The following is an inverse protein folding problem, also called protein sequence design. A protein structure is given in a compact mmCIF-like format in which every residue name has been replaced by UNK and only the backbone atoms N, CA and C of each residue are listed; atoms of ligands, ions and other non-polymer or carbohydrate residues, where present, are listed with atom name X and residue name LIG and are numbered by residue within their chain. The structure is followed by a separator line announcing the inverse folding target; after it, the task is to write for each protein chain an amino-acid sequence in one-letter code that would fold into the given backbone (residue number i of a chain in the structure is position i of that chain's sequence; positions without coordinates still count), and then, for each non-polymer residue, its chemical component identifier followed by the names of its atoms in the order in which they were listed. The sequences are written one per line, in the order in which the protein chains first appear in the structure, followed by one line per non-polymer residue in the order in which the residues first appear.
data_IF_491598549924
#
_entry.id   IF_491598549924
#
_cell.length_a   1.000
_cell.length_b   1.000
_cell.length_c   1.000
_cell.angle_alpha   90.00
_cell.angle_beta   90.00
_cell.angle_gamma   90.00
#
_symmetry.space_group_name_H-M   'P 1'
#
loop_
_entity.id
_entity.type
_entity.pdbx_description
1 polymer ?
#
# COMPACT_ATOMS: atom_id res chain seq x y z
N UNK A 1 -14.00 23.60 13.58
CA UNK A 1 -13.13 22.97 12.40
C UNK A 1 -12.23 22.10 13.03
N UNK A 2 -11.28 22.66 13.70
CA UNK A 2 -10.15 21.33 14.61
C UNK A 2 -10.57 20.72 15.58
N UNK A 3 -11.79 20.61 16.38
CA UNK A 3 -12.16 19.39 16.82
C UNK A 3 -12.70 18.43 15.88
N UNK A 4 -12.95 18.79 14.85
CA UNK A 4 -13.76 17.73 13.92
C UNK A 4 -12.71 17.02 13.39
N UNK A 5 -11.52 17.67 13.20
CA UNK A 5 -10.30 16.64 12.48
C UNK A 5 -9.78 15.88 13.44
N UNK A 6 -9.89 16.62 15.18
CA UNK A 6 -9.32 15.85 15.79
C UNK A 6 -10.19 14.37 16.55
N UNK A 7 -11.62 14.40 16.23
CA UNK A 7 -12.26 13.69 17.07
C UNK A 7 -11.93 12.56 15.45
N UNK A 8 -12.14 12.87 14.19
CA UNK A 8 -11.82 11.98 13.47
C UNK A 8 -10.75 11.28 13.51
N UNK A 9 -9.77 11.67 14.11
CA UNK A 9 -8.41 10.73 14.04
C UNK A 9 -8.65 9.63 15.07
N UNK A 10 -9.75 9.34 16.04
CA UNK A 10 -9.95 8.48 17.37
C UNK A 10 -10.67 7.15 16.43
N UNK A 11 -11.59 7.70 15.08
CA UNK A 11 -12.48 6.44 15.07
C UNK A 11 -11.28 5.56 13.31
N UNK A 12 -11.07 4.32 14.14
CA UNK A 12 -10.21 3.51 13.11
C UNK A 12 -11.42 3.52 11.35
N UNK A 13 -10.64 2.72 10.70
CA UNK A 13 -11.64 2.92 9.25
C UNK A 13 -12.17 1.72 9.22
N UNK A 14 -11.94 0.30 10.10
CA UNK A 14 -12.13 -0.59 10.60
C UNK A 14 -11.87 -0.90 12.24
N UNK A 15 -12.87 -2.21 12.80
CA UNK A 15 -12.29 -2.30 14.20
C UNK A 15 -10.88 -2.82 14.18
N UNK A 16 -10.54 -2.68 15.41
CA UNK A 16 -9.16 -3.24 15.94
C UNK A 16 -9.29 -4.53 15.24
N UNK A 17 -9.78 -5.18 15.75
CA UNK A 17 -10.06 -6.69 15.57
C UNK A 17 -9.93 -7.13 14.45
N UNK A 18 -10.36 -6.03 13.57
CA UNK A 18 -10.12 -6.94 11.60
C UNK A 18 -8.56 -6.34 11.66
N UNK A 19 -7.82 -5.52 11.94
CA UNK A 19 -6.31 -5.15 11.88
C UNK A 19 -5.88 -6.49 12.55
N UNK A 20 -6.52 -6.91 14.05
CA UNK A 20 -5.54 -7.70 14.43
C UNK A 20 -5.26 -9.33 14.09
N UNK A 21 -6.87 -9.81 13.91
CA UNK A 21 -6.77 -11.05 12.92
C UNK A 21 -6.33 -10.86 11.33
N UNK A 22 -6.59 -9.99 10.30
CA UNK A 22 -5.94 -10.17 9.16
C UNK A 22 -4.27 -9.89 9.59
N UNK A 23 -3.53 -9.74 10.56
CA UNK A 23 -2.08 -9.23 10.84
C UNK A 23 -1.38 -8.37 10.27
N UNK A 24 -2.60 -7.03 9.83
CA UNK A 24 -1.85 -6.00 9.41
C UNK A 24 -0.44 -5.32 9.82
N UNK A 25 -0.41 -5.87 11.49
CA UNK A 25 0.55 -5.15 12.58
C UNK A 25 1.68 -6.01 12.68
N UNK A 26 1.61 -7.40 11.92
CA UNK A 26 2.73 -8.20 12.51
C UNK A 26 3.95 -7.78 11.29
N UNK A 27 5.11 -7.20 11.99
CA UNK A 27 6.23 -7.03 11.37
C UNK A 27 7.40 -7.99 11.49
N UNK A 28 8.44 -7.98 11.47
CA UNK A 28 9.54 -9.14 11.00
C UNK A 28 10.43 -8.79 12.35
N UNK A 29 11.37 -9.71 12.52
CA UNK A 29 12.41 -9.62 13.80
C UNK A 29 13.42 -8.71 13.19
N UNK A 30 13.63 -7.99 12.02
CA UNK A 30 14.37 -7.06 11.62
C UNK A 30 13.78 -5.99 11.28
N UNK A 31 14.33 -4.81 12.07
CA UNK A 31 14.19 -3.36 11.97
C UNK A 31 14.96 -2.15 10.91
N UNK A 32 14.42 -1.58 10.42
CA UNK A 32 15.07 -0.57 9.58
C UNK A 32 15.18 0.86 10.90
N UNK A 33 16.23 1.52 10.86
CA UNK A 33 15.98 3.02 11.44
C UNK A 33 15.14 3.94 11.39
N UNK A 34 14.49 4.20 9.81
CA UNK A 34 13.78 4.58 9.30
C UNK A 34 11.99 4.07 9.80
N UNK A 35 12.16 2.45 9.45
CA UNK A 35 10.62 2.15 10.03
C UNK A 35 10.44 2.41 11.75
N UNK A 36 11.24 3.14 12.54
CA UNK A 36 11.33 2.96 13.68
C UNK A 36 10.39 3.64 14.58
N UNK A 37 9.89 5.05 13.67
CA UNK A 37 9.10 5.62 14.26
C UNK A 37 7.31 5.01 14.31
N UNK A 38 7.53 4.02 13.37
CA UNK A 38 6.30 3.06 13.43
C UNK A 38 5.80 2.05 14.01
N UNK A 39 6.71 1.92 14.89
CA UNK A 39 7.04 0.29 15.84
C UNK A 39 6.17 0.72 17.32
N UNK A 40 5.24 -0.04 16.99
CA UNK A 40 4.40 -0.11 18.87
C UNK A 40 5.69 -0.60 20.05
N UNK A 41 5.54 -1.79 19.56
CA UNK A 41 6.20 -2.87 20.57
C UNK A 41 7.28 -3.77 20.49
N UNK A 42 7.78 -4.34 20.92
CA UNK A 42 8.16 -5.82 20.27
C UNK A 42 8.07 -7.09 21.29
N UNK A 43 7.36 -8.02 20.61
CA UNK A 43 7.09 -9.38 21.42
C UNK A 43 8.09 -9.99 21.91
N UNK A 44 7.90 -10.87 23.04
CA UNK A 44 8.41 -12.18 23.46
C UNK A 44 9.15 -12.96 22.36
N UNK A 45 8.63 -13.32 21.40
CA UNK A 45 9.44 -13.43 20.58
C UNK A 45 9.87 -13.00 19.33
N UNK A 46 10.79 -11.64 19.56
CA UNK A 46 11.07 -10.89 19.08
C UNK A 46 10.87 -10.21 17.93
N UNK A 47 9.97 -10.35 17.70
CA UNK A 47 8.69 -10.19 16.34
C UNK A 47 8.25 -8.06 16.88
N UNK A 48 8.59 -7.52 15.75
CA UNK A 48 8.52 -6.23 15.49
C UNK A 48 6.60 -6.05 15.63
N UNK A 49 6.06 -5.32 16.07
CA UNK A 49 4.70 -4.73 16.16
C UNK A 49 4.85 -3.45 15.25
N UNK A 50 3.87 -3.20 14.10
CA UNK A 50 3.54 -1.75 14.15
C UNK A 50 2.25 -1.43 14.92
N UNK A 51 2.18 -0.13 15.00
CA UNK A 51 1.36 0.79 14.87
C UNK A 51 0.19 0.70 14.07
N UNK A 52 -1.03 0.20 15.15
CA UNK A 52 -2.42 0.19 13.68
C UNK A 52 -2.87 1.82 13.83
N UNK A 53 -3.06 2.46 14.59
CA UNK A 53 -3.58 3.87 14.49
C UNK A 53 -2.12 4.80 13.49
N UNK A 54 -0.93 4.60 13.24
CA UNK A 54 -0.02 5.01 12.96
C UNK A 54 -0.52 4.42 11.04
N UNK A 55 -0.68 3.19 10.74
CA UNK A 55 -0.81 2.39 9.63
C UNK A 55 -2.68 3.20 8.88
N UNK A 56 -3.77 2.76 9.86
CA UNK A 56 -4.77 3.60 9.43
C UNK A 56 -4.82 5.08 9.53
N UNK A 57 -4.29 6.06 9.71
CA UNK A 57 -3.65 7.39 9.69
C UNK A 57 -3.03 7.19 8.06
N UNK A 58 -1.89 6.41 8.02
CA UNK A 58 -1.28 6.64 6.95
C UNK A 58 -2.38 6.17 5.71
N UNK A 59 -2.94 4.77 5.78
CA UNK A 59 -3.73 4.76 4.51
C UNK A 59 -4.79 5.84 3.90
N UNK A 60 -5.41 6.84 5.03
CA UNK A 60 -6.28 7.44 4.67
C UNK A 60 -5.49 8.49 3.80
N UNK A 61 -4.22 8.80 4.13
CA UNK A 61 -3.11 10.14 3.74
C UNK A 61 -2.67 9.51 2.51
N UNK A 62 -2.44 8.16 1.87
CA UNK A 62 -2.25 7.58 0.89
C UNK A 62 -3.45 7.40 -0.19
N UNK A 63 -4.94 7.46 0.10
CA UNK A 63 -5.88 7.71 -0.14
C UNK A 63 -6.27 8.70 -0.98
N UNK A 64 -6.48 9.52 -0.25
CA UNK A 64 -6.00 10.87 -0.34
C UNK A 64 -5.28 11.39 -1.36
N UNK A 65 -3.98 11.33 -1.64
CA UNK A 65 -2.95 11.28 -2.27
C UNK A 65 -3.34 10.89 -3.65
N UNK A 66 -3.49 9.41 -3.55
CA UNK A 66 -4.12 8.77 -5.24
C UNK A 66 -5.16 9.05 -5.87
N UNK A 67 -6.37 10.31 -4.70
CA UNK A 67 -7.22 10.61 -5.45
C UNK A 67 -7.19 11.42 -6.20
N UNK A 68 -6.43 12.38 -6.33
CA UNK A 68 -5.87 13.55 -6.95
C UNK A 68 -4.82 13.29 -8.20
N UNK A 69 -4.86 12.47 -8.43
CA UNK A 69 -4.01 11.21 -9.45
C UNK A 69 -5.31 10.93 -10.55
N UNK A 70 -5.31 10.94 -11.66
CA UNK A 70 -6.41 10.56 -12.90
C UNK A 70 -6.10 8.97 -13.21
N UNK A 71 -7.44 8.33 -13.20
CA UNK A 71 -7.30 6.82 -13.60
C UNK A 71 -6.22 6.42 -14.85
N UNK A 72 -5.78 5.53 -15.03
CA UNK A 72 -4.95 4.91 -15.75
C UNK A 72 -3.38 5.45 -15.49
N UNK A 73 -3.11 6.92 -14.39
CA UNK A 73 -1.82 7.20 -14.35
C UNK A 73 -1.02 6.78 -13.33
N UNK A 74 -1.86 5.68 -12.69
CA UNK A 74 -1.10 4.97 -11.13
C UNK A 74 -0.76 3.63 -11.85
N UNK A 75 0.30 3.56 -11.24
CA UNK A 75 0.99 2.31 -11.57
C UNK A 75 1.22 1.17 -10.24
N UNK A 76 0.61 0.11 -10.33
CA UNK A 76 1.12 -0.72 -8.87
C UNK A 76 1.60 -1.57 -9.66
N UNK A 77 2.54 -2.09 -8.95
CA UNK A 77 3.74 -3.01 -8.76
C UNK A 77 3.59 -4.13 -7.41
N UNK A 78 3.69 -5.09 -7.91
CA UNK A 78 3.70 -6.32 -6.85
C UNK A 78 4.16 -7.48 -7.05
N UNK A 79 5.56 -7.86 -7.39
CA UNK A 79 6.09 -8.94 -7.43
C UNK A 79 5.85 -10.18 -6.39
N UNK A 80 5.55 -9.88 -5.13
CA UNK A 80 5.37 -10.75 -4.12
C UNK A 80 4.32 -11.57 -4.51
N UNK A 81 4.29 -12.85 -4.38
CA UNK A 81 2.95 -13.91 -4.88
C UNK A 81 1.71 -13.36 -4.51
N UNK A 82 1.51 -13.41 -2.89
CA UNK A 82 0.67 -13.06 -2.20
C UNK A 82 0.06 -11.45 -2.28
N UNK A 83 0.76 -10.79 -3.13
CA UNK A 83 0.50 -9.45 -3.48
C UNK A 83 -0.29 -8.86 -4.86
N UNK A 84 -0.05 -10.10 -5.64
CA UNK A 84 -0.40 -9.96 -6.85
C UNK A 84 -2.13 -9.81 -6.91
N UNK A 85 -2.52 -10.71 -6.81
CA UNK A 85 -4.14 -10.57 -6.84
C UNK A 85 -4.84 -9.41 -5.88
N UNK A 86 -4.81 -8.61 -4.62
CA UNK A 86 -4.81 -7.62 -3.85
C UNK A 86 -4.32 -6.71 -4.93
N UNK A 87 -3.34 -6.93 -5.55
CA UNK A 87 -2.64 -5.29 -6.19
C UNK A 87 -3.67 -5.20 -7.58
N UNK A 88 -4.13 -6.43 -8.23
CA UNK A 88 -4.96 -6.58 -9.18
C UNK A 88 -6.22 -6.41 -9.13
N UNK A 89 -6.98 -6.55 -7.91
CA UNK A 89 -8.04 -5.98 -7.53
C UNK A 89 -8.32 -4.66 -7.26
N UNK A 90 -7.10 -4.23 -6.36
CA UNK A 90 -7.10 -2.47 -6.27
C UNK A 90 -7.46 -1.99 -7.15
N UNK A 91 -5.77 -2.28 -8.60
CA UNK A 91 -5.57 -1.81 -10.24
C UNK A 91 -7.15 -1.44 -10.63
N UNK A 92 -8.28 -2.47 -10.79
CA UNK A 92 -9.51 -2.46 -11.23
C UNK A 92 -10.56 -1.78 -10.60
N UNK A 93 -10.48 -1.69 -9.52
CA UNK A 93 -11.02 -0.87 -8.49
C UNK A 93 -11.03 0.63 -8.73
N UNK A 94 -10.03 0.76 -8.84
CA UNK A 94 -9.74 2.70 -8.80
C UNK A 94 -9.20 2.97 -10.47
N UNK A 95 -9.23 2.07 -11.38
CA UNK A 95 -9.13 2.34 -12.51
C UNK A 95 -7.42 2.24 -12.52
N UNK A 96 -6.77 2.01 -12.40
CA UNK A 96 -4.65 2.17 -12.35
C UNK A 96 -4.59 0.73 -12.96
N UNK A 97 -3.44 0.68 -13.99
CA UNK A 97 -2.11 -0.04 -13.90
C UNK A 97 -1.93 -0.92 -13.06
N UNK A 98 -1.45 -1.95 -13.57
CA UNK A 98 -0.74 -2.87 -12.82
C UNK A 98 0.61 -4.26 -13.57
N UNK A 99 1.59 -4.51 -12.73
CA UNK A 99 2.35 -4.80 -13.31
C UNK A 99 2.69 -5.99 -11.92
N UNK A 100 1.92 -7.09 -12.34
CA UNK A 100 2.13 -8.50 -11.33
C UNK A 100 2.88 -9.71 -11.63
N UNK A 101 3.85 -9.76 -10.90
CA UNK A 101 5.02 -10.35 -11.02
C UNK A 101 6.24 -9.94 -11.27
N UNK A 102 7.13 -10.34 -11.86
CA UNK A 102 8.64 -9.51 -12.83
C UNK A 102 8.41 -8.50 -12.88
N UNK A 103 8.80 -6.99 -12.64
CA UNK A 103 8.66 -6.08 -13.12
C UNK A 103 10.02 -6.40 -14.63
N UNK A 104 9.98 -5.88 -15.43
CA UNK A 104 10.68 -5.89 -16.38
C UNK A 104 11.85 -4.58 -16.38
N UNK A 105 12.90 -4.23 -16.24
CA UNK A 105 13.49 -3.51 -16.52
C UNK A 105 13.25 -2.29 -18.06
N UNK A 106 13.54 -1.06 -17.83
CA UNK A 106 13.07 -0.62 -18.84
C UNK A 106 11.98 -0.26 -18.89
N UNK A 107 10.88 -0.77 -18.26
CA UNK A 107 9.10 -0.46 -18.54
C UNK A 107 9.41 1.13 -18.13
N UNK A 108 9.44 1.93 -17.40
CA UNK A 108 9.93 3.09 -16.82
C UNK A 108 10.62 3.79 -17.60
N UNK A 109 11.54 3.77 -18.82
CA UNK A 109 12.59 4.23 -19.00
C UNK A 109 12.84 4.00 -19.96
N UNK A 110 12.37 2.69 -20.82
CA UNK A 110 13.23 2.79 -21.97
C UNK A 110 11.93 3.00 -23.16
N UNK A 111 11.69 4.02 -23.71
CA UNK A 111 10.60 3.85 -25.12
C UNK A 111 9.89 3.27 -26.07
N UNK A 112 11.07 2.08 -26.33
CA UNK A 112 11.17 1.26 -27.29
C UNK A 112 10.93 -0.25 -26.71
N UNK A 113 10.09 -0.16 -25.66
CA UNK A 113 9.33 -1.33 -24.96
C UNK A 113 8.32 -1.60 -25.36
N UNK A 114 7.91 -2.62 -25.53
CA UNK A 114 6.19 -2.66 -25.35
C UNK A 114 5.52 -2.53 -24.41
N UNK A 115 6.35 -2.74 -23.22
CA UNK A 115 5.09 -2.74 -22.35
C UNK A 115 5.72 -0.98 -21.38
N UNK A 116 6.16 -0.15 -22.14
CA UNK A 116 6.54 0.92 -21.41
C UNK A 116 5.50 1.87 -21.22
N UNK A 117 5.97 2.73 -20.27
CA UNK A 117 4.69 3.13 -19.41
C UNK A 117 5.07 4.67 -18.55
N UNK A 118 4.02 5.82 -18.88
CA UNK A 118 4.61 6.87 -18.06
C UNK A 118 3.64 7.25 -16.66
N UNK A 119 3.54 6.48 -15.71
CA UNK A 119 2.81 7.06 -14.38
C UNK A 119 2.90 8.41 -14.32
N UNK A 120 2.70 8.71 -13.47
CA UNK A 120 2.72 9.85 -12.63
C UNK A 120 2.58 9.80 -10.93
N UNK A 121 2.45 8.26 -10.79
CA UNK A 121 2.46 7.81 -9.28
C UNK A 121 2.82 6.32 -9.78
N UNK A 122 3.67 6.00 -8.50
CA UNK A 122 3.69 4.68 -8.10
C UNK A 122 2.94 4.08 -7.09
N UNK A 123 2.68 2.79 -6.71
CA UNK A 123 2.20 1.79 -6.08
C UNK A 123 3.32 0.42 -6.01
N UNK A 124 4.12 0.75 -5.06
CA UNK A 124 4.69 -0.67 -4.87
C UNK A 124 4.48 -1.50 -3.41
N UNK A 125 4.60 -2.45 -3.50
CA UNK A 125 3.88 -3.50 -3.05
C UNK A 125 4.80 -3.97 -1.58
N UNK A 126 6.07 -3.99 -2.12
CA UNK A 126 7.36 -4.42 -1.20
C UNK A 126 8.58 -3.57 -1.84
N UNK A 127 8.83 -1.98 -1.33
CA UNK A 127 9.75 -1.38 -1.41
C UNK A 127 11.06 -2.28 -1.44
N UNK A 128 11.24 -3.53 -0.94
CA UNK A 128 12.56 -3.81 -0.94
C UNK A 128 13.19 -3.95 -2.18
N UNK A 129 14.54 -4.07 -2.40
CA UNK A 129 15.59 -3.89 -3.56
C UNK A 129 16.20 -5.01 -4.05
N UNK A 130 15.22 -5.95 -3.44
CA UNK A 130 15.63 -7.41 -3.94
C UNK A 130 13.75 -7.96 -4.61
N UNK A 131 13.08 -7.07 -4.08
CA UNK A 131 11.13 -7.52 -4.89
C UNK A 131 11.21 -6.34 -5.67
N UNK A 132 10.65 -4.94 -5.21
CA UNK A 132 9.81 -4.04 -6.12
C UNK A 132 11.18 -3.09 -6.70
N UNK A 133 12.24 -3.47 -6.07
CA UNK A 133 13.51 -2.49 -6.48
C UNK A 133 14.14 -1.55 -7.85
N UNK A 134 13.83 -2.76 -8.23
CA UNK A 134 13.75 -2.32 -9.49
C UNK A 134 13.21 -1.08 -10.37
N UNK A 135 11.43 -1.54 -10.03
CA UNK A 135 10.44 -0.64 -10.25
C UNK A 135 10.81 0.84 -9.51
N UNK A 136 11.38 0.93 -8.31
CA UNK A 136 11.33 2.02 -7.50
C UNK A 136 12.73 2.83 -7.94
N UNK A 137 13.83 2.27 -8.69
CA UNK A 137 15.08 3.14 -9.26
C UNK A 137 14.62 3.41 -10.60
N UNK A 138 13.67 2.78 -11.26
CA UNK A 138 13.53 3.45 -12.29
C UNK A 138 12.31 4.77 -12.22
N UNK A 139 11.37 4.78 -11.25
CA UNK A 139 10.62 5.78 -10.66
C UNK A 139 11.49 6.87 -10.31
N UNK A 140 12.25 6.72 -9.43
CA UNK A 140 13.03 7.57 -8.64
C UNK A 140 13.86 8.58 -10.13
N UNK A 141 14.25 8.07 -10.93
CA UNK A 141 14.65 8.38 -12.29
C UNK A 141 14.25 9.05 -13.14
N UNK A 142 12.78 9.20 -13.42
CA UNK A 142 12.09 9.74 -14.37
C UNK A 142 11.41 10.66 -13.48
N UNK A 143 11.45 10.81 -11.90
CA UNK A 143 10.61 11.93 -11.05
C UNK A 143 9.47 11.42 -10.42
N UNK A 144 9.20 10.25 -10.44
CA UNK A 144 7.67 9.79 -10.08
C UNK A 144 7.44 8.93 -8.54
N UNK A 145 6.56 10.36 -7.84
CA UNK A 145 6.24 10.07 -6.13
C UNK A 145 5.77 8.70 -5.99
N UNK A 146 6.19 8.21 -5.06
CA UNK A 146 5.93 6.39 -5.00
C UNK A 146 5.40 6.30 -3.57
N UNK A 147 4.26 5.88 -2.94
CA UNK A 147 3.73 5.26 -2.29
C UNK A 147 4.00 3.60 -2.13
N UNK A 148 4.55 3.70 -0.88
CA UNK A 148 5.20 2.08 -0.37
C UNK A 148 4.45 1.47 0.47
N UNK A 149 4.35 -0.01 0.76
CA UNK A 149 3.70 -0.82 1.58
C UNK A 149 4.60 -1.59 2.61
N UNK A 150 5.40 -0.67 3.67
CA UNK A 150 6.80 -0.76 4.37
C UNK A 150 6.43 -1.96 5.55
N UNK A 151 7.05 -3.18 5.72
CA UNK A 151 7.16 -3.79 6.37
C UNK A 151 8.36 -3.24 7.42
N UNK A 152 8.38 -3.53 8.56
CA UNK A 152 9.53 -2.96 9.69
C UNK A 152 11.07 -3.43 9.01
N UNK A 153 11.48 -4.76 8.05
CA UNK A 153 12.45 -4.33 7.51
C UNK A 153 13.38 -3.25 6.32
N UNK A 154 12.04 -2.93 5.70
CA UNK A 154 12.02 -2.12 4.37
C UNK A 154 12.70 -0.91 4.89
N UNK A 155 13.30 -0.84 4.03
CA UNK A 155 14.34 1.27 4.30
C UNK A 155 13.22 1.55 3.01
N UNK A 156 12.75 3.24 3.55
CA UNK A 156 12.08 3.93 2.63
C UNK A 156 13.01 5.32 2.42
N UNK A 157 13.55 4.81 2.04
CA UNK A 157 14.62 5.61 0.93
C UNK A 157 13.69 5.81 -0.51
N UNK A 158 13.42 6.60 -0.81
CA UNK A 158 12.80 6.46 -1.89
C UNK A 158 11.37 6.61 -1.70
N UNK A 159 11.05 6.24 -1.10
CA UNK A 159 9.29 5.98 -0.44
C UNK A 159 8.80 7.55 -0.31
N UNK A 160 8.05 7.90 -0.78
CA UNK A 160 7.34 9.43 -0.66
C UNK A 160 6.56 9.61 0.44
N UNK A 161 5.56 8.45 0.59
CA UNK A 161 4.39 8.40 1.07
C UNK A 161 4.38 6.39 1.87
N UNK A 162 4.37 6.44 2.80
CA UNK A 162 4.92 4.98 3.67
C UNK A 162 3.30 5.17 4.20
N UNK A 163 2.94 3.53 3.82
CA UNK A 163 1.76 2.70 4.80
C UNK A 163 2.46 2.07 5.39
N UNK A 164 3.10 1.54 6.63
CA UNK A 164 3.58 0.96 7.98
C UNK A 164 2.31 -0.50 7.53
N UNK A 165 3.00 -1.39 7.26
CA UNK A 165 2.24 -3.23 7.53
C UNK A 165 2.60 -3.80 6.76
N UNK A 166 2.53 -5.33 7.22
CA UNK A 166 2.98 -6.00 6.99
C UNK A 166 2.45 -6.49 5.68
N UNK A 167 3.86 -6.37 4.98
CA UNK A 167 3.56 -6.78 3.19
C UNK A 167 4.19 -7.57 3.23
N UNK A 168 3.83 -9.25 3.31
CA UNK A 168 3.77 -10.59 3.13
C UNK A 168 2.88 -11.30 3.43
N UNK A 169 2.15 -11.20 4.81
CA UNK A 169 0.94 -11.41 5.03
C UNK A 169 -0.37 -11.43 3.73
N UNK A 170 -0.60 -12.63 3.37
CA UNK A 170 -1.30 -12.96 2.68
C UNK A 170 -3.10 -12.33 2.75
N UNK A 171 -3.65 -12.10 3.83
CA UNK A 171 -4.65 -11.16 4.70
C UNK A 171 -4.60 -9.85 4.85
N UNK A 172 -3.18 -9.76 5.16
CA UNK A 172 -2.75 -8.37 5.69
C UNK A 172 -2.68 -7.34 4.08
N UNK A 173 -2.09 -7.83 3.49
CA UNK A 173 -2.47 -7.75 1.84
C UNK A 173 -3.38 -7.23 1.45
N UNK A 174 -4.36 -8.17 1.62
CA UNK A 174 -5.51 -8.04 0.95
C UNK A 174 -6.38 -6.87 2.11
N UNK A 175 -6.44 -6.87 2.84
CA UNK A 175 -7.35 -5.91 3.70
C UNK A 175 -6.81 -4.42 3.73
N UNK A 176 -5.23 -4.14 3.59
CA UNK A 176 -4.85 -2.68 2.79
C UNK A 176 -5.11 -2.51 2.23
N UNK A 177 -4.96 -3.35 0.26
CA UNK A 177 -5.25 -2.90 -0.40
C UNK A 177 -6.71 -2.74 -0.70
N UNK A 178 -7.93 -3.45 0.48
CA UNK A 178 -9.31 -3.24 0.35
C UNK A 178 -9.57 -1.86 1.00
N UNK A 179 -9.06 -1.30 1.80
CA UNK A 179 -8.76 -0.65 2.48
C UNK A 179 -8.34 0.85 1.70
N UNK A 180 -7.65 1.16 1.36
CA UNK A 180 -6.99 1.79 0.46
C UNK A 180 -8.11 2.05 -1.24
N UNK A 181 -8.21 0.84 -1.54
CA UNK A 181 -9.12 1.35 -2.82
C UNK A 181 -10.53 2.14 -1.95
N UNK A 182 -11.20 1.60 -1.10
CA UNK A 182 -12.44 1.83 -0.76
C UNK A 182 -12.29 3.65 -0.08
N UNK A 183 -11.02 3.86 0.77
CA UNK A 183 -10.86 5.38 0.96
C UNK A 183 -10.33 6.39 -0.13
N UNK A 184 -9.87 5.63 -1.42
CA UNK A 184 -9.39 6.55 -2.20
C UNK A 184 -10.43 7.18 -3.15
N UNK A 185 -11.55 5.58 -3.47
CA UNK A 185 -13.08 5.85 -4.15
C UNK A 185 -13.52 7.25 -3.34
N UNK A 186 -13.72 7.00 -1.99
CA UNK A 186 -14.27 7.93 -1.17
C UNK A 186 -14.00 9.60 -1.32
N UNK A 187 -12.60 9.32 -1.34
CA UNK A 187 -11.76 10.85 -1.42
C UNK A 187 -12.48 11.66 -3.13
N UNK A 188 -12.08 10.32 -4.18
CA UNK A 188 -12.59 10.97 -5.46
C UNK A 188 -14.40 11.18 -5.19
N UNK A 189 -14.99 11.29 -4.51
CA UNK A 189 -16.49 11.18 -4.32
C UNK A 189 -17.17 9.99 -5.34
N UNK A 190 -16.61 8.97 -5.50
CA UNK A 190 -17.30 7.98 -6.34
C UNK A 190 -18.46 6.85 -5.62
N UNK A 191 -18.43 7.20 -4.01
CA UNK A 191 -18.61 6.05 -3.15
C UNK A 191 -18.75 7.17 -1.86
N UNK A 192 -20.31 7.65 -1.00
CA UNK A 192 -20.36 8.00 -0.26
C UNK A 192 -19.93 7.52 1.50
N UNK A 193 -20.92 6.16 1.17
CA UNK A 193 -20.56 5.58 2.50
C UNK A 193 -19.60 4.17 2.23
N UNK A 194 -19.12 3.65 3.67
CA UNK A 194 -18.89 2.19 3.58
C UNK A 194 -19.37 1.07 2.58
N UNK A 195 -20.58 0.94 3.01
CA UNK A 195 -21.83 0.32 2.16
C UNK A 195 -21.52 0.07 0.83
N UNK A 196 -21.57 1.00 0.58
CA UNK A 196 -21.45 1.10 -1.10
C UNK A 196 -20.27 0.85 -1.74
N UNK A 197 -19.39 0.61 -0.98
CA UNK A 197 -18.03 -0.42 -1.58
C UNK A 197 -18.22 -2.09 -1.43
N UNK A 198 -19.02 -2.75 -2.44
CA UNK A 198 -19.34 -4.14 -2.53
C UNK A 198 -18.19 -4.87 -2.30
N UNK A 199 -16.80 -4.96 -2.80
CA UNK A 199 -15.72 -5.85 -2.19
C UNK A 199 -16.12 -6.21 -0.76
N UNK A 200 -15.68 -7.55 -1.02
CA UNK A 200 -15.18 -8.13 0.25
C UNK A 200 -13.56 -8.20 0.66
N UNK A 201 -13.18 -8.24 1.96
CA UNK A 201 -11.65 -8.46 2.11
C UNK A 201 -11.39 -9.99 1.35
N UNK A 202 -11.89 -10.73 1.19
CA UNK A 202 -11.94 -11.65 0.99
C UNK A 202 -11.44 -12.19 -0.60
N UNK A 203 -12.06 -10.93 -1.45
CA UNK A 203 -12.63 -11.15 -2.76
C UNK A 203 -10.65 -10.35 -3.01
N UNK A 204 -10.19 -9.83 -2.22
CA UNK A 204 -8.44 -9.51 -2.93
C UNK A 204 -8.07 -10.55 -2.22
N UNK A 205 -8.37 -11.49 -1.03
CA UNK A 205 -7.53 -12.37 -0.48
C UNK A 205 -6.51 -13.57 -1.49
N UNK A 206 -5.18 -13.48 -1.38
CA UNK A 206 -4.66 -14.36 -2.37
C UNK A 206 -5.65 -15.77 -2.61
N UNK A 207 -5.97 -17.06 -3.54
CA UNK A 207 -5.67 -18.28 -3.73
C UNK A 207 -4.37 -18.58 -3.12
N UNK A 208 -4.08 -20.01 -2.50
CA UNK A 208 -3.44 -20.97 -2.59
C UNK A 208 -3.40 -21.67 -3.63
#
# INVERSE_FOLDING_TARGET
MVETEMQRAEDLLVSEDTYLTSGVHIGTQQKSASMKPFIFKVRTDGLYVLDIKQTDTRIRVAAQFLARYKPGTILVVAQRQYGQKPAKVFAQAIGAQVFAGRFIPGTLTNPELMAFTEPSVLVATDPAPTVDGQALKEAVNIGVPIVGLCDTNNETRFVDVIIPTNNKGRRALATVFWLLARETLKARGQIQNDADFTPTIDDYEAQL
#
